data_IF_354320593998
#
_entry.id   IF_354320593998
#
_cell.length_a   1.000
_cell.length_b   1.000
_cell.length_c   1.000
_cell.angle_alpha   90.00
_cell.angle_beta   90.00
_cell.angle_gamma   90.00
#
_symmetry.space_group_name_H-M   'P 1'
#
loop_
_entity.id
_entity.type
_entity.pdbx_description
1 polymer ?
#
# COMPACT_ATOMS: atom_id res chain seq x y z
N UNK A 1 -8.85 -30.25 20.18
CA UNK A 1 -8.08 -29.26 19.54
C UNK A 1 -8.31 -27.70 20.14
N UNK A 2 -7.57 -27.04 21.01
CA UNK A 2 -7.96 -25.57 21.56
C UNK A 2 -7.91 -25.04 20.33
N UNK A 3 -8.65 -24.06 19.98
CA UNK A 3 -9.60 -23.04 19.03
C UNK A 3 -8.17 -21.62 19.24
N UNK A 4 -7.08 -21.96 19.66
CA UNK A 4 -5.97 -21.01 19.94
C UNK A 4 -5.93 -20.40 18.61
N UNK A 5 -5.95 -20.99 17.45
CA UNK A 5 -5.77 -20.39 16.00
C UNK A 5 -6.73 -19.42 16.20
N UNK A 6 -8.10 -19.14 16.65
CA UNK A 6 -8.77 -17.93 16.15
C UNK A 6 -8.28 -17.09 17.29
N UNK A 7 -7.45 -16.72 18.05
CA UNK A 7 -6.62 -15.97 18.59
C UNK A 7 -5.86 -14.98 17.83
N UNK A 8 -5.23 -15.99 16.77
CA UNK A 8 -4.37 -15.07 15.73
C UNK A 8 -5.24 -14.16 14.50
N UNK A 9 -6.64 -14.30 14.54
CA UNK A 9 -7.38 -13.45 13.56
C UNK A 9 -7.27 -12.24 14.19
N UNK A 10 -6.48 -11.13 13.77
CA UNK A 10 -6.64 -9.66 13.61
C UNK A 10 -7.82 -8.91 13.21
N UNK A 11 -8.28 -8.65 14.56
CA UNK A 11 -9.71 -8.12 14.40
C UNK A 11 -9.64 -6.95 13.40
N UNK A 12 -10.43 -6.74 12.49
CA UNK A 12 -10.07 -6.10 11.56
C UNK A 12 -11.13 -4.69 12.14
N UNK A 13 -10.25 -3.58 12.46
CA UNK A 13 -10.97 -2.19 12.77
C UNK A 13 -12.06 -1.98 11.96
N UNK A 14 -13.20 -1.82 12.56
CA UNK A 14 -14.62 -1.69 11.49
C UNK A 14 -13.87 0.12 11.43
N UNK A 15 -12.99 1.08 11.82
CA UNK A 15 -12.61 2.62 12.02
C UNK A 15 -11.82 3.05 10.69
N UNK A 16 -11.54 1.92 10.28
CA UNK A 16 -10.51 2.11 8.85
C UNK A 16 -10.88 3.09 7.72
N UNK A 17 -10.55 4.27 7.63
CA UNK A 17 -10.94 4.84 6.22
C UNK A 17 -10.01 4.30 5.27
N UNK A 18 -9.40 3.47 5.56
CA UNK A 18 -8.87 2.49 3.83
C UNK A 18 -9.24 1.27 4.24
N UNK A 19 -10.01 0.52 3.10
CA UNK A 19 -10.26 -0.92 3.08
C UNK A 19 -8.79 -1.93 2.84
N UNK A 20 -9.53 -3.45 2.93
CA UNK A 20 -8.28 -4.36 2.87
C UNK A 20 -7.48 -4.35 1.58
N UNK A 21 -8.36 -4.07 0.27
CA UNK A 21 -7.40 -4.10 -0.54
C UNK A 21 -6.46 -2.65 -0.91
N UNK A 22 -7.05 -1.54 -0.58
CA UNK A 22 -6.33 -0.55 -0.29
C UNK A 22 -5.16 -1.11 0.20
N UNK A 23 -4.97 -1.04 1.85
CA UNK A 23 -3.99 -1.67 2.54
C UNK A 23 -2.86 -2.79 1.63
N UNK A 24 -3.35 -3.72 0.69
CA UNK A 24 -3.09 -4.43 0.75
C UNK A 24 -1.96 -3.75 -0.69
N UNK A 25 -2.56 -2.91 -1.83
CA UNK A 25 -1.54 -2.02 -2.23
C UNK A 25 -0.69 -0.87 -1.72
N UNK A 26 -0.60 -0.33 -0.85
CA UNK A 26 -0.12 -0.06 -0.18
C UNK A 26 1.12 -0.15 0.38
N UNK A 27 0.66 -1.58 0.86
CA UNK A 27 1.84 -2.33 1.21
C UNK A 27 3.02 -3.07 0.07
N UNK A 28 2.36 -3.02 -0.85
CA UNK A 28 3.09 -3.79 -2.17
C UNK A 28 3.48 -2.24 -2.21
N UNK A 29 3.26 -1.37 -3.11
CA UNK A 29 4.06 0.12 -3.33
C UNK A 29 5.32 0.33 -2.11
N UNK A 30 4.96 0.62 -1.02
CA UNK A 30 5.67 0.48 0.01
C UNK A 30 7.35 -0.45 0.14
N UNK A 31 6.76 -1.68 -0.31
CA UNK A 31 7.83 -2.71 0.05
C UNK A 31 8.43 -2.58 -1.46
N UNK A 32 7.83 -2.45 -2.62
CA UNK A 32 8.74 -2.04 -3.77
C UNK A 32 9.40 -0.82 -3.72
N UNK A 33 9.33 0.13 -2.69
CA UNK A 33 9.99 1.44 -2.25
C UNK A 33 11.25 1.33 -1.79
N UNK A 34 10.85 0.38 -0.33
CA UNK A 34 11.91 -0.33 0.43
C UNK A 34 13.17 -1.34 -0.50
N UNK A 35 12.58 -1.80 -1.20
CA UNK A 35 13.56 -2.68 -2.60
C UNK A 35 14.36 -1.77 -3.18
N UNK A 36 14.07 -0.50 -3.38
CA UNK A 36 14.39 0.05 -4.48
C UNK A 36 15.73 1.25 -3.43
N UNK A 37 15.49 0.96 -2.19
CA UNK A 37 16.87 1.68 -1.44
C UNK A 37 18.07 1.06 -2.04
N UNK A 38 19.56 1.76 -2.03
CA UNK A 38 20.45 1.31 -1.95
C UNK A 38 20.61 0.19 -0.82
N UNK A 39 22.11 -0.43 -0.72
CA UNK A 39 22.09 -1.32 0.07
C UNK A 39 22.79 -1.08 1.70
N UNK A 40 23.19 0.31 2.03
CA UNK A 40 23.15 0.58 3.30
C UNK A 40 22.09 0.70 3.30
N UNK A 41 21.13 1.58 3.14
CA UNK A 41 19.82 2.11 3.72
C UNK A 41 18.83 0.66 3.99
N UNK A 42 19.01 -0.42 2.75
CA UNK A 42 18.39 -1.50 3.30
C UNK A 42 18.99 -1.94 4.60
N UNK A 43 20.01 -2.04 4.59
CA UNK A 43 21.05 -2.90 5.79
C UNK A 43 20.70 -2.24 7.19
N UNK A 44 20.00 -1.04 6.76
CA UNK A 44 19.34 0.00 8.43
C UNK A 44 18.13 -0.85 8.36
N UNK A 45 17.46 -1.08 8.11
CA UNK A 45 16.06 -1.89 8.05
C UNK A 45 15.91 -2.58 9.34
N UNK A 46 14.82 -2.82 10.30
CA UNK A 46 14.83 -3.45 11.47
C UNK A 46 14.44 -4.86 10.89
N UNK A 47 13.57 -5.23 9.37
CA UNK A 47 13.56 -6.14 8.84
C UNK A 47 12.92 -6.04 7.53
N UNK A 48 13.02 -7.57 7.04
CA UNK A 48 13.44 -7.33 5.21
C UNK A 48 11.62 -6.62 4.68
N UNK A 49 12.16 -5.77 3.83
CA UNK A 49 11.59 -4.55 3.05
C UNK A 49 9.73 -5.16 3.29
N UNK A 50 9.37 -6.28 2.56
CA UNK A 50 8.04 -7.21 2.65
C UNK A 50 7.71 -6.63 4.11
N UNK A 51 8.18 -7.65 4.91
CA UNK A 51 7.70 -7.64 6.41
C UNK A 51 7.79 -6.12 7.24
N UNK A 52 8.61 -5.13 6.64
CA UNK A 52 8.58 -3.95 6.88
C UNK A 52 7.57 -2.87 6.93
N UNK A 53 7.42 -3.17 4.97
CA UNK A 53 6.18 -2.69 5.17
C UNK A 53 4.35 -3.11 5.49
N UNK A 54 4.19 -4.46 5.78
CA UNK A 54 3.47 -4.83 6.48
C UNK A 54 3.10 -4.05 8.29
N UNK A 55 4.24 -4.10 8.59
CA UNK A 55 4.04 -3.41 9.85
C UNK A 55 3.60 -2.49 9.85
N UNK A 56 4.68 -1.08 9.05
CA UNK A 56 4.12 0.57 8.85
C UNK A 56 2.52 0.36 8.09
N UNK A 57 2.27 -0.64 7.44
CA UNK A 57 0.84 -0.03 6.95
C UNK A 57 -0.14 -0.63 8.26
N UNK A 58 0.38 -1.60 8.59
CA UNK A 58 -0.71 -2.39 9.99
C UNK A 58 -0.69 -1.15 10.94
N UNK A 59 0.33 -0.67 11.78
CA UNK A 59 0.32 0.49 12.66
C UNK A 59 -0.22 1.62 12.52
N UNK A 60 -0.27 2.26 11.03
CA UNK A 60 -1.07 3.06 10.08
C UNK A 60 -0.23 4.43 10.35
N UNK A 61 1.00 4.09 10.11
CA UNK A 61 1.57 5.14 9.76
C UNK A 61 2.31 5.41 8.72
N UNK A 62 1.89 4.61 7.79
CA UNK A 62 1.40 5.17 6.22
C UNK A 62 -0.15 5.64 6.02
N UNK A 63 -0.06 7.39 5.32
CA UNK A 63 -1.71 7.42 5.11
C UNK A 63 -1.34 7.64 3.26
N UNK A 64 -2.13 7.00 2.89
CA UNK A 64 -2.43 7.05 1.31
C UNK A 64 -3.21 8.65 0.62
N UNK A 65 -2.20 9.07 0.34
CA UNK A 65 -2.49 10.14 -0.39
C UNK A 65 -3.44 9.82 -1.37
N UNK A 66 -4.76 10.20 -1.15
CA UNK A 66 -5.82 10.31 -2.39
C UNK A 66 -5.63 11.18 -3.16
N UNK A 67 -5.01 11.13 -4.44
CA UNK A 67 -5.09 12.65 -5.31
C UNK A 67 -6.79 12.80 -5.82
N UNK A 68 -6.94 13.80 -4.93
CA UNK A 68 -8.37 14.72 -5.56
C UNK A 68 -8.42 14.30 -7.05
N UNK A 69 -9.33 13.81 -7.28
CA UNK A 69 -9.87 13.41 -8.91
C UNK A 69 -10.42 14.85 -8.91
N UNK A 70 -9.80 16.02 -9.92
CA UNK A 70 -10.32 17.17 -10.25
C UNK A 70 -11.02 16.99 -11.67
N UNK A 71 -12.42 16.36 -11.50
CA UNK A 71 -13.07 16.48 -12.96
C UNK A 71 -12.38 16.97 -13.88
N UNK A 72 -11.47 17.27 -14.58
CA UNK A 72 -11.30 17.86 -15.72
C UNK A 72 -10.12 17.63 -16.66
N UNK A 73 -9.51 16.73 -16.57
CA UNK A 73 -8.38 16.38 -17.78
C UNK A 73 -8.93 15.19 -18.46
N UNK A 74 -10.02 15.08 -19.18
CA UNK A 74 -10.50 14.54 -20.20
C UNK A 74 -9.14 14.93 -21.89
N UNK A 75 -7.95 14.13 -21.83
CA UNK A 75 -7.31 14.43 -22.96
C UNK A 75 -8.20 13.93 -24.53
N UNK A 76 -8.87 14.49 -24.49
CA UNK A 76 -8.90 14.58 -26.34
C UNK A 76 -8.12 14.37 -27.14
N UNK A 77 -7.74 13.21 -26.99
CA UNK A 77 -6.79 12.72 -28.76
C UNK A 77 -7.78 12.47 -29.75
N UNK A 78 -7.60 13.21 -30.26
CA UNK A 78 -8.64 13.49 -31.74
C UNK A 78 -7.88 13.12 -32.75
N UNK A 79 -8.43 11.63 -32.96
CA UNK A 79 -8.10 11.00 -34.35
C UNK A 79 -8.36 11.91 -35.42
N UNK A 80 -7.31 12.58 -36.22
CA UNK A 80 -7.66 12.85 -37.43
C UNK A 80 -7.12 11.95 -38.45
N UNK A 81 -8.03 10.86 -38.76
CA UNK A 81 -8.07 10.06 -39.78
C UNK A 81 -7.16 10.55 -41.13
N UNK A 82 -6.24 9.77 -41.89
CA UNK A 82 -5.79 10.15 -43.35
C UNK A 82 -6.74 10.76 -44.27
N UNK A 83 -5.86 11.71 -45.07
CA UNK A 83 -5.46 11.42 -46.51
C UNK A 83 -4.19 11.95 -46.70
#
# INVERSE_FOLDING_TARGET
MSQDYLKLIEEHRKESTINLFEKVLITAQRAKSLYELDEPAKAALPHKPTFQAILETNEGSIVPLREAQTPGASKKVKSAESS
#
